data_IF_788399618881
#
_entry.id   IF_788399618881
#
_cell.length_a   1.000
_cell.length_b   1.000
_cell.length_c   1.000
_cell.angle_alpha   90.00
_cell.angle_beta   90.00
_cell.angle_gamma   90.00
#
_symmetry.space_group_name_H-M   'P 1'
#
loop_
_entity.id
_entity.type
_entity.pdbx_description
1 polymer ?
#
# COMPACT_ATOMS: atom_id res chain seq x y z
N UNK A 1 18.36 -24.62 18.83
CA UNK A 1 18.00 -23.41 18.86
C UNK A 1 19.03 -23.02 17.58
N UNK A 2 18.73 -22.85 16.10
CA UNK A 2 19.72 -22.15 15.27
C UNK A 2 19.70 -20.91 15.29
N UNK A 3 21.00 -20.05 15.74
CA UNK A 3 20.58 -18.89 15.60
C UNK A 3 20.93 -18.63 13.95
N UNK A 4 19.86 -17.78 13.52
CA UNK A 4 19.96 -17.23 11.82
C UNK A 4 21.22 -16.24 12.01
N UNK A 5 22.28 -16.77 11.45
CA UNK A 5 23.69 -15.67 10.66
C UNK A 5 22.74 -14.44 10.12
N UNK A 6 23.92 -13.34 11.10
CA UNK A 6 23.33 -11.94 10.70
C UNK A 6 23.38 -11.35 9.11
N UNK A 7 23.57 -12.79 8.16
CA UNK A 7 23.83 -12.28 6.59
C UNK A 7 22.15 -12.80 6.00
N UNK A 8 21.59 -13.08 6.93
CA UNK A 8 19.51 -13.62 6.52
C UNK A 8 19.12 -12.56 6.75
N UNK A 9 19.53 -11.50 7.45
CA UNK A 9 18.98 -10.21 7.65
C UNK A 9 18.21 -9.23 6.31
N UNK A 10 18.96 -9.47 5.28
CA UNK A 10 18.86 -8.85 4.17
C UNK A 10 18.04 -9.53 3.17
N UNK A 11 16.45 -9.89 3.22
CA UNK A 11 15.42 -10.13 1.92
C UNK A 11 15.58 -8.96 1.71
N UNK A 12 15.68 -8.80 0.07
CA UNK A 12 14.95 -7.75 -0.28
C UNK A 12 13.83 -7.13 -0.11
N UNK A 13 13.49 -6.44 0.30
CA UNK A 13 11.83 -5.34 0.15
C UNK A 13 11.54 -4.85 -1.09
N UNK A 14 10.20 -5.11 -1.44
CA UNK A 14 9.40 -4.91 -2.40
C UNK A 14 8.48 -3.44 -2.32
N UNK A 15 8.89 -2.32 -2.47
CA UNK A 15 8.07 -1.07 -2.43
C UNK A 15 7.79 -0.42 -3.42
N UNK A 16 7.90 -0.55 -4.41
CA UNK A 16 7.43 0.16 -5.35
C UNK A 16 5.55 0.11 -6.07
N UNK A 17 4.90 -1.16 -5.20
CA UNK A 17 3.79 -1.24 -5.80
C UNK A 17 3.69 -2.45 -3.86
N UNK A 18 2.15 -1.61 -3.41
CA UNK A 18 1.36 -2.14 -2.61
C UNK A 18 0.75 -3.70 -3.03
N UNK A 19 0.39 -4.20 -1.95
CA UNK A 19 -0.33 -5.26 -2.30
C UNK A 19 -1.90 -5.00 -1.41
N UNK A 20 -2.84 -4.86 -2.17
CA UNK A 20 -3.91 -4.86 -1.46
C UNK A 20 -4.74 -6.18 -0.73
N UNK A 21 -4.98 -6.17 0.58
CA UNK A 21 -5.14 -7.26 0.95
C UNK A 21 -6.53 -6.62 2.07
N UNK A 22 -7.12 -7.94 2.88
CA UNK A 22 -8.03 -7.59 3.78
C UNK A 22 -7.36 -8.24 5.31
N UNK A 23 -7.41 -7.77 6.15
CA UNK A 23 -7.03 -8.75 7.73
C UNK A 23 -8.83 -8.81 8.60
N UNK A 24 -8.47 -9.83 9.30
CA UNK A 24 -9.99 -10.34 10.03
C UNK A 24 -9.72 -9.52 11.67
N UNK A 25 -10.77 -8.73 11.60
CA UNK A 25 -11.09 -7.97 13.09
C UNK A 25 -12.20 -8.22 13.36
N UNK A 26 -12.56 -9.03 14.57
CA UNK A 26 -13.92 -9.20 15.38
C UNK A 26 -14.57 -10.05 14.06
N UNK A 27 -16.01 -10.17 13.79
CA UNK A 27 -16.58 -10.98 12.67
C UNK A 27 -16.53 -9.99 11.40
N UNK A 28 -15.64 -8.88 10.87
CA UNK A 28 -15.24 -8.37 9.87
C UNK A 28 -14.25 -8.40 9.16
N UNK A 29 -13.72 -7.62 7.41
CA UNK A 29 -12.93 -8.37 6.98
C UNK A 29 -12.42 -6.68 6.71
N UNK A 30 -11.30 -6.11 7.42
CA UNK A 30 -10.89 -4.78 6.67
C UNK A 30 -9.43 -4.62 5.91
N UNK A 31 -9.94 -4.08 4.94
CA UNK A 31 -8.45 -3.83 3.81
C UNK A 31 -7.46 -2.94 4.32
N UNK A 32 -6.56 -3.42 3.53
CA UNK A 32 -5.26 -2.98 4.05
C UNK A 32 -4.28 -3.11 2.81
N UNK A 33 -3.22 -2.47 2.89
CA UNK A 33 -2.45 -2.18 1.54
C UNK A 33 -0.84 -2.61 2.19
N UNK A 34 -0.47 -4.04 1.96
CA UNK A 34 1.06 -4.39 1.96
C UNK A 34 1.87 -3.73 1.34
N UNK A 35 2.94 -3.64 2.33
CA UNK A 35 3.84 -2.46 1.91
C UNK A 35 5.35 -3.22 2.41
N UNK A 36 6.75 -2.47 1.93
CA UNK A 36 7.74 -3.10 2.18
C UNK A 36 8.22 -4.77 2.20
N UNK A 37 7.18 -5.30 1.55
CA UNK A 37 7.02 -6.82 1.30
C UNK A 37 7.92 -7.63 0.72
N UNK A 38 8.05 -8.98 1.08
CA UNK A 38 8.86 -10.17 0.91
C UNK A 38 7.94 -11.25 0.96
N UNK A 39 8.90 -12.57 0.51
CA UNK A 39 8.29 -13.79 0.51
C UNK A 39 7.95 -14.27 2.13
N UNK A 40 8.78 -13.25 2.92
CA UNK A 40 8.52 -13.42 4.61
C UNK A 40 7.75 -12.59 4.91
N UNK A 41 7.27 -11.92 4.82
CA UNK A 41 6.43 -10.80 5.46
C UNK A 41 6.20 -9.34 4.65
N UNK A 42 5.39 -8.73 5.21
CA UNK A 42 4.97 -7.52 5.02
C UNK A 42 4.76 -6.15 5.90
N UNK A 43 4.71 -5.04 5.68
CA UNK A 43 4.24 -4.05 6.76
C UNK A 43 3.29 -3.34 6.22
N UNK A 44 2.64 -2.51 7.07
CA UNK A 44 0.92 -2.30 6.59
C UNK A 44 0.93 -1.06 8.02
N UNK A 45 0.13 -0.04 7.30
CA UNK A 45 -0.85 1.24 7.89
C UNK A 45 -2.14 1.08 8.35
N UNK A 46 -2.64 1.07 9.57
CA UNK A 46 -3.87 1.23 10.00
C UNK A 46 -4.02 2.21 11.47
N UNK A 47 -5.29 2.47 11.55
CA UNK A 47 -5.86 3.54 12.69
C UNK A 47 -5.99 3.01 14.03
N UNK A 48 -6.15 1.34 13.83
CA UNK A 48 -6.43 0.28 14.99
C UNK A 48 -5.75 -0.04 16.19
N UNK A 49 -5.49 -0.30 17.20
CA UNK A 49 -4.55 -0.44 18.28
C UNK A 49 -4.20 -1.78 17.93
N UNK A 50 -3.33 -2.61 16.73
CA UNK A 50 -3.13 -3.61 16.90
C UNK A 50 -2.24 -4.71 17.64
N UNK A 51 -2.63 -5.42 18.56
CA UNK A 51 -1.74 -6.41 18.99
C UNK A 51 -0.72 -7.42 18.55
N UNK A 52 0.23 -7.46 18.97
CA UNK A 52 1.24 -8.26 18.31
C UNK A 52 0.53 -10.17 18.70
N UNK A 53 0.85 -10.92 17.52
CA UNK A 53 0.07 -12.54 17.64
C UNK A 53 -0.34 -12.58 15.98
N UNK A 54 -0.98 -14.00 16.34
CA UNK A 54 -1.47 -14.43 15.24
C UNK A 54 -2.56 -13.36 14.69
N UNK A 55 -2.74 -13.26 12.92
CA UNK A 55 -3.56 -13.00 12.64
C UNK A 55 -3.75 -13.58 11.12
N UNK A 56 -5.34 -13.57 10.44
CA UNK A 56 -5.54 -14.27 9.52
C UNK A 56 -5.96 -12.72 8.37
N UNK A 57 -5.29 -12.89 6.93
CA UNK A 57 -5.44 -12.11 6.06
C UNK A 57 -5.89 -12.94 5.02
N UNK A 58 -6.08 -12.00 3.83
CA UNK A 58 -6.83 -12.67 2.30
C UNK A 58 -6.90 -11.79 1.47
N UNK A 59 -5.96 -11.93 0.20
CA UNK A 59 -6.49 -11.81 -0.81
C UNK A 59 -7.24 -12.49 -2.05
N UNK A 60 -8.44 -12.02 -2.09
CA UNK A 60 -9.68 -12.46 -3.10
C UNK A 60 -10.62 -13.26 -2.09
N UNK A 61 -10.61 -14.63 -2.58
CA UNK A 61 -10.55 -16.01 -2.00
C UNK A 61 -9.64 -16.83 -0.92
N UNK A 62 -8.30 -16.45 -1.46
CA UNK A 62 -7.20 -17.19 -0.49
C UNK A 62 -7.04 -16.44 0.48
N UNK A 63 -6.92 -17.54 1.37
CA UNK A 63 -6.65 -17.24 3.42
C UNK A 63 -5.26 -17.70 3.44
N UNK A 64 -4.83 -16.64 4.74
CA UNK A 64 -3.45 -17.39 5.04
C UNK A 64 -3.11 -16.49 6.65
N UNK A 65 -2.00 -16.93 7.53
CA UNK A 65 -2.33 -16.47 8.60
C UNK A 65 -0.53 -15.77 8.39
N UNK A 66 -1.03 -14.74 9.46
CA UNK A 66 0.62 -14.09 9.39
C UNK A 66 0.51 -13.86 11.10
N UNK A 67 2.04 -13.54 11.50
CA UNK A 67 2.00 -12.87 13.28
C UNK A 67 2.51 -11.26 13.02
N UNK A 68 1.74 -10.54 13.65
CA UNK A 68 1.85 -9.09 13.77
C UNK A 68 3.68 -9.48 14.76
N UNK A 69 4.62 -9.32 14.41
CA UNK A 69 5.94 -8.85 15.53
C UNK A 69 6.01 -7.79 15.68
N UNK A 70 5.77 -6.97 15.49
CA UNK A 70 6.10 -5.04 16.06
C UNK A 70 4.95 -4.68 15.69
N UNK A 71 4.10 -3.59 16.52
CA UNK A 71 3.52 -2.13 15.59
C UNK A 71 3.95 -1.06 16.70
N UNK A 72 4.50 0.15 15.63
CA UNK A 72 5.17 1.35 16.26
C UNK A 72 3.93 2.85 15.57
N UNK A 73 3.72 3.74 16.03
CA UNK A 73 3.18 4.48 15.75
C UNK A 73 4.18 5.04 14.85
N UNK A 74 3.14 5.72 13.46
CA UNK A 74 4.27 6.35 12.42
C UNK A 74 3.61 8.02 12.37
N UNK A 75 4.81 8.42 12.32
CA UNK A 75 5.08 9.74 12.30
C UNK A 75 5.81 10.25 10.78
N UNK A 76 5.26 9.55 9.36
CA UNK A 76 6.02 9.93 8.62
C UNK A 76 4.92 10.78 7.55
N UNK A 77 5.09 12.28 7.52
CA UNK A 77 4.33 13.06 7.03
C UNK A 77 4.13 12.55 5.68
N UNK A 78 5.23 11.93 4.45
CA UNK A 78 5.12 11.83 3.34
C UNK A 78 3.98 10.24 2.89
N UNK A 79 4.20 9.38 3.95
CA UNK A 79 3.14 8.14 4.34
C UNK A 79 1.95 8.38 4.27
N UNK A 80 1.78 9.23 5.27
CA UNK A 80 0.31 9.69 5.48
C UNK A 80 -0.33 10.51 4.14
N UNK A 81 0.20 11.31 3.49
CA UNK A 81 -0.30 12.29 2.43
C UNK A 81 -0.31 10.95 1.59
N UNK A 82 0.76 9.86 1.34
CA UNK A 82 -0.05 9.39 0.34
C UNK A 82 -1.10 8.33 0.57
N UNK A 83 -0.99 7.98 1.69
CA UNK A 83 -2.59 7.05 2.36
C UNK A 83 -3.94 8.12 2.04
N UNK A 84 -3.82 9.62 2.66
CA UNK A 84 -5.07 10.49 2.37
C UNK A 84 -5.14 10.28 0.84
N UNK A 85 -3.99 10.53 -0.21
CA UNK A 85 -4.31 10.28 -1.73
C UNK A 85 -5.21 9.34 -1.87
N UNK A 86 -4.36 8.14 -1.70
CA UNK A 86 -5.22 7.29 -1.90
C UNK A 86 -6.89 6.93 -1.73
N UNK A 87 -6.95 7.22 -0.28
CA UNK A 87 -8.33 6.99 0.37
C UNK A 87 -9.21 8.30 -0.57
N UNK A 88 -8.81 9.14 -1.13
CA UNK A 88 -9.57 9.97 -1.72
C UNK A 88 -9.65 9.24 -3.55
N UNK A 89 -8.54 8.68 -3.99
CA UNK A 89 -8.88 8.25 -5.12
C UNK A 89 -9.58 7.00 -5.17
N UNK A 90 -10.17 6.42 -3.89
CA UNK A 90 -10.33 5.51 -4.35
C UNK A 90 -12.35 6.04 -4.20
N UNK A 91 -11.89 6.84 -2.89
CA UNK A 91 -13.67 7.27 -3.17
C UNK A 91 -14.31 8.17 -4.69
N UNK A 92 -13.28 8.22 -5.48
CA UNK A 92 -13.14 8.97 -6.63
C UNK A 92 -13.40 7.48 -7.92
N UNK A 93 -13.00 6.89 -7.51
CA UNK A 93 -13.07 5.55 -8.68
C UNK A 93 -14.09 4.74 -8.07
N UNK A 94 -14.94 5.10 -6.70
CA UNK A 94 -16.41 4.16 -6.55
C UNK A 94 -17.36 5.29 -6.80
N UNK A 95 -17.00 6.81 -7.28
CA UNK A 95 -17.95 7.38 -7.96
C UNK A 95 -18.20 7.17 -9.78
N UNK A 96 -17.12 6.40 -10.20
CA UNK A 96 -16.88 6.65 -11.38
C UNK A 96 -17.60 4.89 -12.38
N UNK A 97 -18.31 4.42 -10.90
CA UNK A 97 -18.69 3.21 -11.92
C UNK A 97 -19.65 3.23 -12.93
N UNK A 98 -19.63 4.00 -13.68
CA UNK A 98 -20.20 4.33 -15.10
C UNK A 98 -19.05 4.02 -16.32
N UNK A 99 -18.14 4.40 -15.45
CA UNK A 99 -16.74 4.53 -16.53
C UNK A 99 -15.63 3.25 -15.82
N UNK A 100 -15.66 2.21 -16.01
CA UNK A 100 -14.62 1.52 -15.60
C UNK A 100 -13.17 1.37 -16.37
N UNK A 101 -13.05 1.73 -17.09
CA UNK A 101 -11.39 1.77 -17.56
C UNK A 101 -10.97 3.13 -16.75
N UNK A 102 -11.78 3.78 -16.54
CA UNK A 102 -11.35 5.02 -15.42
C UNK A 102 -11.15 4.68 -14.40
N UNK A 103 -11.74 4.21 -14.01
CA UNK A 103 -12.04 3.04 -12.36
C UNK A 103 -10.93 2.58 -12.30
N UNK A 104 -10.63 1.45 -13.15
CA UNK A 104 -9.47 0.76 -13.20
C UNK A 104 -8.21 1.50 -13.29
N UNK A 105 -8.08 2.73 -13.93
CA UNK A 105 -6.80 3.34 -13.84
C UNK A 105 -6.57 3.69 -12.44
N UNK A 106 -7.76 4.57 -12.16
CA UNK A 106 -7.18 5.01 -10.94
C UNK A 106 -6.87 3.91 -9.46
N UNK A 107 -7.81 2.67 -9.26
CA UNK A 107 -7.31 1.92 -8.46
C UNK A 107 -6.07 0.90 -9.41
N UNK A 108 -5.85 1.23 -9.93
CA UNK A 108 -4.19 0.92 -10.08
C UNK A 108 -3.38 2.03 -9.75
N UNK A 109 -3.49 3.44 -10.10
CA UNK A 109 -2.86 4.28 -9.66
C UNK A 109 -2.55 4.69 -8.23
N UNK A 110 -3.46 3.89 -7.47
CA UNK A 110 -3.59 4.00 -5.77
C UNK A 110 -2.38 2.98 -5.41
N UNK A 111 -1.92 1.91 -6.15
CA UNK A 111 -1.38 0.79 -5.72
C UNK A 111 0.31 1.46 -5.60
N UNK A 112 0.38 2.00 -6.99
CA UNK A 112 1.64 3.04 -7.16
C UNK A 112 2.17 3.69 -6.07
N UNK A 113 3.30 3.99 -5.83
CA UNK A 113 4.40 4.60 -4.79
C UNK A 113 5.11 5.78 -4.97
N UNK A 114 5.15 6.60 -4.08
CA UNK A 114 6.22 8.00 -4.75
C UNK A 114 5.64 9.16 -5.68
N UNK A 115 4.17 8.46 -6.32
CA UNK A 115 4.12 9.30 -6.54
C UNK A 115 2.54 10.40 -6.20
N UNK A 116 2.85 11.02 -5.43
CA UNK A 116 2.12 11.79 -4.97
C UNK A 116 1.86 13.09 -5.31
N UNK A 117 2.56 13.29 -6.23
CA UNK A 117 2.58 14.61 -7.15
C UNK A 117 1.58 14.46 -7.95
N UNK A 118 1.51 12.82 -8.74
CA UNK A 118 0.72 12.64 -9.98
C UNK A 118 -0.35 12.36 -9.60
N UNK A 119 -0.53 11.83 -8.17
CA UNK A 119 -1.92 11.43 -7.57
C UNK A 119 -2.47 12.82 -7.21
N UNK A 120 -2.34 13.66 -6.99
CA UNK A 120 -2.46 14.97 -6.61
C UNK A 120 -3.05 15.96 -7.80
N UNK A 121 -2.48 15.64 -8.89
CA UNK A 121 -2.60 16.15 -10.52
C UNK A 121 -3.84 15.57 -10.83
N UNK A 122 -3.88 13.91 -10.58
CA UNK A 122 -4.94 13.52 -11.34
C UNK A 122 -6.10 13.94 -10.58
N UNK A 123 -6.03 13.88 -9.28
CA UNK A 123 -7.18 14.41 -8.13
C UNK A 123 -7.49 15.64 -8.65
N UNK A 124 -6.70 16.43 -8.89
CA UNK A 124 -6.90 17.98 -9.81
C UNK A 124 -8.06 18.15 -10.78
N UNK A 125 -7.60 17.06 -11.87
CA UNK A 125 -7.88 16.63 -13.07
C UNK A 125 -9.72 16.74 -13.03
N UNK A 126 -9.82 15.59 -11.86
CA UNK A 126 -11.07 14.81 -11.38
C UNK A 126 -12.07 16.15 -10.79
N UNK A 127 -11.44 17.21 -10.70
CA UNK A 127 -12.20 18.82 -10.12
C UNK A 127 -12.27 18.24 -8.60
N UNK A 128 -10.77 18.23 -8.01
CA UNK A 128 -10.56 17.98 -6.67
C UNK A 128 -9.43 18.98 -6.68
N UNK A 129 -9.96 20.22 -5.90
CA UNK A 129 -8.38 21.51 -5.91
C UNK A 129 -8.55 21.29 -4.62
N UNK A 130 -7.48 21.09 -3.80
CA UNK A 130 -7.13 20.91 -2.91
C UNK A 130 -5.43 21.96 -3.09
N UNK A 131 -5.43 22.65 -2.02
CA UNK A 131 -4.30 23.74 -2.03
C UNK A 131 -3.19 22.84 -1.15
N UNK A 132 -1.76 23.28 -1.49
CA UNK A 132 -0.61 22.91 -0.40
C UNK A 132 -1.18 22.74 1.02
N UNK A 133 -1.72 23.94 1.25
CA UNK A 133 -1.86 24.34 2.58
C UNK A 133 -3.05 23.33 3.16
N UNK A 134 -4.37 23.14 2.49
CA UNK A 134 -5.10 22.07 2.83
C UNK A 134 -4.72 21.14 2.62
N UNK A 135 -3.62 20.15 2.39
CA UNK A 135 -3.15 18.53 2.23
C UNK A 135 -2.33 18.85 3.59
N UNK A 136 -1.56 19.87 3.75
CA UNK A 136 -0.89 19.82 5.30
C UNK A 136 -1.31 20.10 6.02
N UNK A 137 -2.64 20.57 6.49
CA UNK A 137 -3.84 20.56 7.33
C UNK A 137 -3.89 19.01 7.68
N UNK A 138 -4.44 18.79 6.85
CA UNK A 138 -4.92 16.78 6.70
C UNK A 138 -4.05 16.09 7.36
N UNK A 139 -2.41 16.27 6.54
CA UNK A 139 -1.66 15.38 7.24
C UNK A 139 -1.52 15.33 8.67
N UNK A 140 -1.55 16.73 9.29
CA UNK A 140 -1.07 17.23 10.49
C UNK A 140 -2.18 16.69 11.38
N UNK A 141 -3.69 16.62 10.88
CA UNK A 141 -4.53 16.30 11.71
C UNK A 141 -4.53 14.71 11.53
N UNK A 142 -4.28 13.93 10.59
CA UNK A 142 -4.06 12.64 10.51
C UNK A 142 -2.73 11.86 11.57
N UNK A 143 -1.96 12.49 11.64
CA UNK A 143 -0.61 12.12 12.60
C UNK A 143 -0.72 12.68 14.30
N UNK A 144 -2.36 13.14 14.29
CA UNK A 144 -2.69 13.62 15.83
C UNK A 144 -4.00 12.60 15.75
N UNK A 145 -4.22 11.71 15.09
CA UNK A 145 -5.03 10.64 15.10
C UNK A 145 -3.87 9.35 15.14
N UNK A 146 -4.13 8.74 15.89
CA UNK A 146 -3.50 7.34 16.09
C UNK A 146 -2.89 6.48 15.14
N UNK A 147 -2.33 6.90 14.35
CA UNK A 147 -1.71 6.55 13.06
C UNK A 147 -0.37 5.21 13.25
N UNK A 148 -0.93 4.12 13.25
CA UNK A 148 0.44 3.06 13.39
C UNK A 148 1.05 1.89 12.15
N UNK A 149 1.99 1.85 12.10
CA UNK A 149 2.77 0.51 10.89
C UNK A 149 2.65 -0.25 12.24
N UNK A 150 2.29 -1.81 11.68
CA UNK A 150 2.87 -3.16 11.81
C UNK A 150 3.67 -3.93 10.74
N UNK A 151 4.41 -4.75 11.43
CA UNK A 151 5.27 -5.70 10.47
C UNK A 151 4.58 -6.79 10.62
N UNK A 152 4.62 -7.84 9.91
CA UNK A 152 3.79 -9.12 10.03
C UNK A 152 4.89 -10.05 9.08
N UNK A 153 5.02 -11.18 10.18
CA UNK A 153 5.48 -12.24 9.71
C UNK A 153 5.20 -12.93 9.07
N UNK A 154 5.28 -13.54 7.63
CA UNK A 154 4.24 -14.68 7.01
C UNK A 154 5.30 -15.70 6.53
N UNK A 155 4.62 -17.05 7.09
CA UNK A 155 4.99 -18.32 6.12
C UNK A 155 4.08 -19.35 5.82
N UNK A 156 3.66 -18.91 4.55
CA UNK A 156 2.71 -19.29 3.93
C UNK A 156 2.99 -19.35 1.92
N UNK A 157 2.45 -20.88 1.84
CA UNK A 157 2.51 -21.00 0.57
C UNK A 157 1.34 -19.85 -0.52
N UNK A 158 0.50 -19.48 0.28
CA UNK A 158 -0.64 -18.85 -0.19
C UNK A 158 0.37 -16.86 -0.47
N UNK A 159 0.72 -16.96 0.08
CA UNK A 159 1.68 -15.39 0.89
C UNK A 159 2.85 -15.65 -0.62
N UNK A 160 3.32 -16.65 -0.36
CA UNK A 160 4.43 -16.59 -1.59
C UNK A 160 3.61 -16.47 -2.95
N UNK A 161 2.90 -17.02 -3.56
CA UNK A 161 2.32 -17.14 -4.80
C UNK A 161 1.60 -15.41 -4.75
N UNK A 162 0.98 -14.89 -3.88
CA UNK A 162 0.85 -13.64 -4.23
C UNK A 162 1.85 -12.44 -4.07
N UNK A 163 3.00 -12.84 -3.39
CA UNK A 163 4.17 -11.96 -3.47
C UNK A 163 4.62 -12.14 -5.26
N UNK A 164 4.86 -13.90 -5.75
CA UNK A 164 5.20 -13.47 -7.22
C UNK A 164 4.30 -13.14 -8.03
N UNK A 165 3.09 -12.93 -8.24
CA UNK A 165 2.35 -12.45 -8.55
C UNK A 165 2.77 -11.00 -9.22
N UNK A 166 2.69 -10.18 -7.98
CA UNK A 166 3.21 -8.71 -7.38
C UNK A 166 4.24 -8.10 -8.20
N UNK A 167 5.34 -9.22 -8.41
CA UNK A 167 6.51 -9.02 -8.61
C UNK A 167 7.02 -9.08 -9.89
N UNK A 168 6.23 -9.88 -10.69
CA UNK A 168 5.49 -10.03 -12.23
C UNK A 168 5.14 -8.66 -12.76
N UNK A 169 3.86 -8.30 -11.91
CA UNK A 169 3.01 -6.73 -11.71
C UNK A 169 3.95 -5.46 -11.82
N UNK A 170 4.87 -5.42 -10.93
CA UNK A 170 6.08 -4.66 -10.76
C UNK A 170 7.24 -4.40 -11.91
N UNK A 171 7.47 -5.35 -12.35
CA UNK A 171 8.10 -5.24 -13.43
C UNK A 171 7.57 -4.84 -14.22
N UNK A 172 6.53 -5.06 -15.05
CA UNK A 172 5.54 -4.50 -15.97
C UNK A 172 5.25 -2.74 -15.69
N UNK A 173 4.83 -2.58 -14.41
CA UNK A 173 5.13 -0.82 -13.79
C UNK A 173 6.29 -0.20 -14.64
N UNK A 174 7.80 -1.35 -14.50
CA UNK A 174 9.13 -0.86 -14.17
C UNK A 174 9.26 -0.63 -15.74
N UNK A 175 8.76 -1.11 -16.67
CA UNK A 175 9.07 -1.24 -17.82
C UNK A 175 7.79 -0.20 -18.51
N UNK A 176 6.75 0.16 -17.91
CA UNK A 176 5.97 0.64 -18.47
C UNK A 176 6.17 2.84 -17.99
N UNK A 177 7.18 2.54 -16.91
CA UNK A 177 7.89 3.91 -16.45
C UNK A 177 9.39 4.12 -17.23
N UNK A 178 10.13 3.23 -18.15
CA UNK A 178 10.61 3.56 -18.93
C UNK A 178 10.28 3.99 -20.20
N UNK A 179 9.48 2.93 -20.41
CA UNK A 179 9.10 3.91 -21.77
C UNK A 179 8.04 5.24 -21.63
N UNK A 180 7.35 5.58 -20.80
CA UNK A 180 7.40 6.82 -20.37
C UNK A 180 7.96 7.79 -20.11
N UNK A 181 9.59 7.23 -19.48
CA UNK A 181 10.41 8.16 -19.50
C UNK A 181 11.30 8.54 -20.37
N UNK A 182 11.22 7.64 -21.67
CA UNK A 182 11.94 7.53 -22.96
C UNK A 182 11.15 8.62 -24.38
N UNK A 183 9.57 8.83 -24.01
CA UNK A 183 8.73 9.74 -24.59
C UNK A 183 8.47 10.81 -24.29
N UNK A 184 9.50 11.14 -22.85
CA UNK A 184 9.58 12.47 -22.59
C UNK A 184 10.27 13.26 -22.62
N UNK A 185 11.57 12.65 -23.69
CA UNK A 185 12.91 12.85 -23.55
C UNK A 185 13.37 13.32 -25.34
N UNK A 186 12.54 13.96 -25.50
CA UNK A 186 12.62 14.49 -27.27
C UNK A 186 11.84 15.83 -27.31
N UNK A 187 12.92 16.78 -27.32
CA UNK A 187 12.83 18.43 -27.39
C UNK A 187 11.74 18.57 -28.27
#
# INVERSE_FOLDING_TARGET
>A
MTELSAAQRHIQRHNEISIRLHYAWGNDWHVIEAQQWSARGFCFFHVLAVHEGAMEFKRSLQHFSGDIVWTRTCHDEEQVLEMLLNEIIHQQAQRLQNQPEMQQRLLRLMRVRGMAQDKQRVLSALGLQLSQAQWQERVQQRLQEAFFQSGVRVESPVWNAVVADAIELGSVVQDLERWSGALGGDE
#
